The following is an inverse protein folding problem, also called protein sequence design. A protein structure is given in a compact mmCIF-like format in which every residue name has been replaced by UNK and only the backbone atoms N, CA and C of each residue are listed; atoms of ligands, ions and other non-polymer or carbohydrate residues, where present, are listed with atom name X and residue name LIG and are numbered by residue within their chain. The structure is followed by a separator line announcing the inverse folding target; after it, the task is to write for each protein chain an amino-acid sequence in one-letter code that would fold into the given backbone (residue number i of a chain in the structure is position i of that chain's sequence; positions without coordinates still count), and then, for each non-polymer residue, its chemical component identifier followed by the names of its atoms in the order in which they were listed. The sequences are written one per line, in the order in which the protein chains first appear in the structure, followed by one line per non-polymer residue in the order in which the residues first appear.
data_IF_588451869579
#
_entry.id   IF_588451869579
#
_cell.length_a   1.000
_cell.length_b   1.000
_cell.length_c   1.000
_cell.angle_alpha   90.00
_cell.angle_beta   90.00
_cell.angle_gamma   90.00
#
_symmetry.space_group_name_H-M   'P 1'
#
loop_
_entity.id
_entity.type
_entity.pdbx_description
1 polymer ?
#
# COMPACT_ATOMS: atom_id res chain seq x y z
N UNK A 1 10.06 1.23 -16.15
CA UNK A 1 8.90 1.20 -15.55
C UNK A 1 8.84 1.91 -14.47
N UNK A 2 8.35 2.51 -14.00
CA UNK A 2 8.18 3.57 -12.71
C UNK A 2 7.81 2.95 -10.95
N UNK A 3 8.60 2.10 -10.47
CA UNK A 3 8.77 1.63 -9.43
C UNK A 3 7.31 2.36 -8.32
N UNK A 4 7.25 3.89 -8.61
CA UNK A 4 6.42 4.83 -7.71
C UNK A 4 5.20 3.94 -8.33
N UNK A 5 4.68 3.45 -9.11
CA UNK A 5 3.18 2.78 -9.29
C UNK A 5 2.89 2.17 -8.39
N UNK A 6 4.01 1.01 -7.18
CA UNK A 6 3.78 0.62 -6.49
C UNK A 6 3.64 1.17 -5.03
N UNK A 7 4.18 2.24 -4.70
CA UNK A 7 4.41 2.90 -3.80
C UNK A 7 3.06 3.57 -2.59
N UNK A 8 2.23 2.99 -2.76
CA UNK A 8 0.94 3.53 -2.01
C UNK A 8 0.44 3.10 -1.08
N UNK A 9 -0.42 3.39 -0.42
CA UNK A 9 -0.63 2.88 1.15
C UNK A 9 -1.82 1.82 0.49
N UNK A 10 -2.54 1.64 -0.18
CA UNK A 10 -3.00 0.43 -0.84
C UNK A 10 -2.23 -0.96 -0.16
N UNK A 11 -0.98 -0.71 -1.11
CA UNK A 11 -0.12 -1.76 -1.22
C UNK A 11 0.65 -2.11 0.35
N UNK A 12 0.54 -1.52 0.81
CA UNK A 12 1.18 -1.24 1.90
C UNK A 12 0.93 -2.60 3.16
N UNK A 13 1.52 -3.27 3.51
CA UNK A 13 1.22 -4.18 5.28
C UNK A 13 0.25 -3.23 5.81
N UNK A 14 0.74 -2.28 6.26
CA UNK A 14 0.16 -1.19 7.19
C UNK A 14 -1.04 -0.95 6.79
N UNK A 15 -1.30 -0.97 5.40
CA UNK A 15 -2.88 -0.34 5.37
C UNK A 15 -4.12 -0.93 5.91
N UNK A 16 -5.42 -0.67 6.34
CA UNK A 16 -6.36 -0.95 6.88
C UNK A 16 -7.54 -0.76 6.38
N UNK A 17 -8.68 -1.30 5.82
CA UNK A 17 -9.82 -0.61 5.30
C UNK A 17 -10.98 -1.08 6.54
N UNK A 18 -11.49 -0.06 7.27
CA UNK A 18 -12.61 -0.78 8.04
C UNK A 18 -14.13 -0.03 7.27
N UNK A 19 -14.97 -1.13 7.26
CA UNK A 19 -16.34 -0.37 6.82
C UNK A 19 -17.00 0.06 8.53
N UNK A 20 -17.79 1.48 8.35
CA UNK A 20 -18.15 1.71 9.81
C UNK A 20 -19.45 2.33 9.08
N UNK A 21 -20.57 2.46 9.58
CA UNK A 21 -21.80 2.86 9.61
C UNK A 21 -22.12 3.05 7.59
N UNK A 22 -22.05 1.82 7.09
CA UNK A 22 -21.67 2.13 5.79
C UNK A 22 -20.88 2.43 5.13
N UNK A 23 -19.91 3.09 5.61
CA UNK A 23 -18.80 4.20 4.52
C UNK A 23 -17.27 3.32 4.65
N UNK A 24 -16.76 2.83 3.40
CA UNK A 24 -15.51 2.76 3.78
C UNK A 24 -14.44 3.65 4.52
N UNK A 25 -13.34 3.49 5.57
CA UNK A 25 -12.49 4.06 6.08
C UNK A 25 -11.21 3.28 5.69
N UNK A 26 -10.12 4.06 5.28
CA UNK A 26 -9.04 3.79 5.22
C UNK A 26 -8.17 4.46 6.42
N UNK A 27 -7.45 3.23 6.99
CA UNK A 27 -6.25 3.99 7.95
C UNK A 27 -5.34 3.17 8.07
N UNK A 28 -4.35 3.78 7.98
CA UNK A 28 -2.63 3.43 8.34
C UNK A 28 -2.19 2.68 10.20
N UNK A 29 -2.34 1.47 10.15
CA UNK A 29 -2.33 1.10 11.65
C UNK A 29 -1.11 1.62 11.93
N UNK A 30 0.29 1.87 11.38
CA UNK A 30 1.67 2.28 12.01
C UNK A 30 1.50 3.60 12.33
N UNK A 31 0.81 4.56 12.10
CA UNK A 31 0.57 5.49 12.20
C UNK A 31 -0.60 6.12 13.01
N UNK A 32 -1.42 5.58 13.18
CA UNK A 32 -2.87 5.86 13.36
C UNK A 32 -3.82 6.63 12.93
N UNK A 33 -3.47 7.39 12.15
CA UNK A 33 -4.19 8.12 11.29
C UNK A 33 -5.23 7.71 9.87
N UNK A 34 -5.75 8.50 9.28
CA UNK A 34 -7.19 8.14 8.37
C UNK A 34 -6.34 8.54 6.78
N UNK A 35 -5.94 7.31 6.13
CA UNK A 35 -5.12 7.37 4.54
C UNK A 35 -6.45 7.41 3.66
N UNK A 36 -5.31 7.54 2.35
CA UNK A 36 -6.51 7.27 1.31
C UNK A 36 -5.32 5.96 0.29
N UNK A 37 -5.96 5.28 -0.49
CA UNK A 37 -5.39 3.74 -0.99
C UNK A 37 -4.32 4.43 -2.02
N UNK A 38 -4.46 5.90 -2.45
CA UNK A 38 -3.35 6.53 -3.51
C UNK A 38 -2.33 7.23 -2.52
N UNK A 39 -2.12 7.09 -1.51
CA UNK A 39 -1.68 8.27 -0.88
C UNK A 39 -0.15 7.32 -0.94
N UNK A 40 1.06 8.03 -0.99
CA UNK A 40 2.37 7.62 -0.99
C UNK A 40 3.00 8.08 0.38
N UNK A 41 3.60 6.71 1.22
CA UNK A 41 4.23 7.64 2.48
C UNK A 41 5.84 6.79 2.27
N UNK A 42 6.57 7.66 2.52
CA UNK A 42 8.07 7.33 3.28
C UNK A 42 8.52 5.94 3.73
N UNK A 43 7.51 5.47 4.58
CA UNK A 43 7.44 4.30 5.31
C UNK A 43 6.59 3.08 4.88
N UNK A 44 6.68 2.99 3.53
CA UNK A 44 5.74 2.04 2.64
C UNK A 44 6.50 0.72 2.80
N UNK A 45 6.26 -0.50 2.72
CA UNK A 45 6.20 -1.93 3.38
C UNK A 45 5.26 -2.60 2.37
N UNK A 46 5.54 -3.21 1.61
CA UNK A 46 4.81 -3.65 0.50
C UNK A 46 4.42 -4.96 0.86
N UNK A 47 2.66 -5.38 0.52
CA UNK A 47 2.43 -6.57 0.80
C UNK A 47 3.30 -7.78 0.57
N UNK A 48 3.52 -8.90 0.91
CA UNK A 48 4.49 -10.20 0.12
C UNK A 48 3.86 -10.24 -1.22
N UNK A 49 2.39 -10.43 -1.67
CA UNK A 49 1.76 -10.57 -2.50
C UNK A 49 2.50 -9.68 -3.53
N UNK A 50 2.25 -8.31 -3.16
CA UNK A 50 2.85 -7.17 -4.10
C UNK A 50 3.85 -7.24 -4.42
N UNK A 51 5.23 -7.81 -3.43
CA UNK A 51 6.71 -8.13 -3.73
C UNK A 51 6.51 -8.77 -4.78
N UNK A 52 5.88 -10.07 -4.48
CA UNK A 52 5.66 -11.43 -5.89
C UNK A 52 5.11 -10.68 -7.18
N UNK A 53 4.24 -9.63 -7.18
CA UNK A 53 3.86 -9.49 -8.45
C UNK A 53 5.08 -8.45 -9.28
N UNK A 54 5.70 -7.26 -8.33
CA UNK A 54 7.12 -6.46 -8.69
C UNK A 54 7.41 -7.45 -9.54
N UNK A 55 8.45 -8.72 -8.61
CA UNK A 55 8.97 -9.63 -9.28
C UNK A 55 8.52 -10.05 -10.88
N UNK A 56 7.79 -11.01 -10.45
CA UNK A 56 7.09 -11.40 -11.76
C UNK A 56 6.68 -10.16 -12.99
N UNK A 57 6.75 -9.16 -12.84
CA UNK A 57 6.98 -8.09 -13.91
C UNK A 57 8.04 -6.96 -14.03
N UNK A 58 8.63 -8.00 -13.74
CA UNK A 58 10.69 -7.53 -14.27
C UNK A 58 10.45 -6.11 -13.31
N UNK A 59 10.00 -5.32 -12.19
CA UNK A 59 10.34 -4.48 -11.71
C UNK A 59 11.43 -4.41 -10.56
N UNK A 60 11.85 -5.52 -10.61
CA UNK A 60 13.20 -5.75 -10.22
C UNK A 60 14.31 -6.44 -10.28
N UNK A 61 15.05 -5.67 -11.81
CA UNK A 61 16.26 -5.96 -12.05
C UNK A 61 17.20 -5.32 -10.96
N UNK A 62 18.23 -6.83 -10.91
CA UNK A 62 19.48 -6.16 -10.25
C UNK A 62 20.31 -6.02 -11.05
#
# INVERSE_FOLDING_TARGET
MDSKSYQVCATCIHFEAIKIGGKMKYLCRRLKYETKPNYSFQCWDPKEHVIRLMKKRGNIDE
#
